data_IF_626468474859
#
_entry.id   IF_626468474859
#
_cell.length_a   1.000
_cell.length_b   1.000
_cell.length_c   1.000
_cell.angle_alpha   90.00
_cell.angle_beta   90.00
_cell.angle_gamma   90.00
#
_symmetry.space_group_name_H-M   'P 1'
#
loop_
_entity.id
_entity.type
_entity.pdbx_description
1 polymer ?
#
# COMPACT_ATOMS: atom_id res chain seq x y z
N UNK A 1 -6.59 -21.37 8.43
CA UNK A 1 -5.06 -21.31 9.21
C UNK A 1 -4.22 -21.55 8.10
N UNK A 2 -4.32 -22.15 6.89
CA UNK A 2 -2.55 -22.07 5.97
C UNK A 2 -3.03 -20.58 5.39
N UNK A 3 -3.61 -20.41 4.57
CA UNK A 3 -3.65 -18.79 4.39
C UNK A 3 -3.31 -17.53 5.48
N UNK A 4 -3.87 -17.53 6.60
CA UNK A 4 -3.37 -16.98 6.83
C UNK A 4 -1.81 -16.95 7.57
N UNK A 5 -0.86 -18.38 7.57
CA UNK A 5 0.15 -18.49 8.06
C UNK A 5 1.01 -17.56 6.91
N UNK A 6 0.77 -18.04 5.33
CA UNK A 6 1.06 -17.25 3.79
C UNK A 6 1.04 -16.10 4.08
N UNK A 7 -0.04 -15.16 4.21
CA UNK A 7 -0.28 -13.64 4.67
C UNK A 7 0.74 -13.20 5.63
N UNK A 8 1.10 -13.69 6.77
CA UNK A 8 1.72 -13.36 7.91
C UNK A 8 3.08 -13.20 7.18
N UNK A 9 3.50 -14.49 6.55
CA UNK A 9 4.95 -14.71 6.00
C UNK A 9 5.20 -13.42 4.97
N UNK A 10 3.86 -13.40 3.96
CA UNK A 10 4.15 -12.35 2.80
C UNK A 10 4.50 -11.12 3.32
N UNK A 11 3.65 -10.83 4.69
CA UNK A 11 3.74 -9.12 5.27
C UNK A 11 5.20 -8.82 5.57
N UNK A 12 5.76 -10.37 6.44
CA UNK A 12 6.82 -9.98 7.20
C UNK A 12 7.74 -9.62 6.01
N UNK A 13 8.00 -10.34 4.54
CA UNK A 13 9.02 -10.34 3.69
C UNK A 13 8.60 -9.35 3.00
N UNK A 14 7.77 -8.35 3.18
CA UNK A 14 7.16 -6.79 2.57
C UNK A 14 7.50 -6.19 3.31
N UNK A 15 7.68 -6.04 4.37
CA UNK A 15 8.16 -5.18 5.42
C UNK A 15 9.63 -5.36 5.34
N UNK A 16 10.16 -6.27 5.66
CA UNK A 16 11.80 -6.38 5.03
C UNK A 16 12.10 -5.58 4.22
N UNK A 17 11.59 -6.12 3.03
CA UNK A 17 11.66 -5.60 1.80
C UNK A 17 11.82 -3.95 1.41
N UNK A 18 10.94 -3.62 2.39
CA UNK A 18 10.77 -2.20 1.81
C UNK A 18 11.91 -1.61 3.15
N UNK A 19 12.48 -2.28 3.82
CA UNK A 19 13.54 -1.41 4.94
C UNK A 19 15.08 -1.77 4.24
N UNK A 20 14.51 -3.23 3.65
CA UNK A 20 16.19 -3.47 2.44
C UNK A 20 16.40 -1.86 1.33
N UNK A 21 15.39 -1.85 0.50
CA UNK A 21 15.20 -0.64 -0.24
C UNK A 21 15.32 0.58 0.20
N UNK A 22 14.80 1.03 1.76
CA UNK A 22 15.34 2.15 1.89
C UNK A 22 16.97 2.41 2.60
N UNK A 23 17.25 1.25 2.80
CA UNK A 23 18.95 1.48 3.26
C UNK A 23 19.88 1.26 1.91
N UNK A 24 19.53 0.42 0.84
CA UNK A 24 19.93 0.65 -0.27
C UNK A 24 19.76 2.08 -1.16
N UNK A 25 18.75 2.75 -0.93
CA UNK A 25 18.84 4.37 -1.07
C UNK A 25 19.71 5.10 -0.19
N UNK A 26 19.85 4.65 0.88
CA UNK A 26 21.44 5.39 1.75
C UNK A 26 20.73 5.91 3.35
N UNK A 27 19.12 5.80 3.03
CA UNK A 27 18.35 6.17 4.02
C UNK A 27 18.93 5.74 5.69
N UNK A 28 18.83 5.99 6.94
CA UNK A 28 19.14 5.21 8.52
C UNK A 28 17.47 4.75 8.42
N UNK A 29 18.17 3.89 9.29
CA UNK A 29 17.10 3.05 10.04
C UNK A 29 16.07 3.44 10.84
N UNK A 30 16.62 5.17 11.56
CA UNK A 30 14.85 5.77 11.82
C UNK A 30 14.45 6.23 10.82
N UNK A 31 14.61 6.78 9.52
CA UNK A 31 14.25 6.71 8.73
C UNK A 31 13.47 5.45 7.70
N UNK A 32 13.66 4.81 7.88
CA UNK A 32 12.93 3.85 7.37
C UNK A 32 11.49 3.01 8.11
N UNK A 33 12.01 3.26 9.59
CA UNK A 33 10.66 3.27 10.43
C UNK A 33 9.56 3.88 9.96
N UNK A 34 9.95 5.26 9.85
CA UNK A 34 8.75 6.51 9.15
C UNK A 34 7.93 6.47 8.02
N UNK A 35 9.35 5.64 7.08
CA UNK A 35 8.71 5.27 5.98
C UNK A 35 7.75 3.96 5.94
N UNK A 36 8.14 3.04 6.89
CA UNK A 36 7.33 1.95 6.69
C UNK A 36 5.39 2.39 7.24
N UNK A 37 5.71 3.76 7.82
CA UNK A 37 4.18 4.04 7.78
C UNK A 37 3.33 5.15 6.89
N UNK A 38 4.57 5.91 6.30
CA UNK A 38 4.44 6.52 4.96
C UNK A 38 4.76 5.80 3.48
N UNK A 39 3.79 4.50 3.32
CA UNK A 39 4.22 3.94 1.86
C UNK A 39 4.25 5.16 0.28
N UNK A 40 4.19 6.20 0.57
CA UNK A 40 4.06 7.36 -0.72
C UNK A 40 5.04 8.00 0.12
N UNK A 41 5.72 7.76 1.12
CA UNK A 41 6.94 8.85 1.19
C UNK A 41 8.18 9.02 -0.32
N UNK A 42 8.45 8.23 -0.78
CA UNK A 42 8.79 8.27 -2.38
C UNK A 42 8.15 8.69 -3.70
N UNK A 43 7.24 9.23 -3.58
CA UNK A 43 6.58 9.62 -4.50
C UNK A 43 6.34 10.87 -5.03
N UNK A 44 6.64 11.45 -6.03
CA UNK A 44 6.27 12.39 -6.36
C UNK A 44 5.05 13.25 -6.25
N UNK A 45 4.50 14.59 -5.69
CA UNK A 45 3.23 14.56 -5.54
C UNK A 45 2.47 14.73 -6.96
N UNK A 46 2.81 14.91 -7.97
CA UNK A 46 2.04 14.56 -9.64
C UNK A 46 1.94 13.19 -9.76
N UNK A 47 2.89 12.15 -8.72
CA UNK A 47 2.82 10.75 -8.70
C UNK A 47 1.23 10.35 -7.81
N UNK A 48 1.62 10.56 -6.37
CA UNK A 48 0.90 10.51 -6.07
C UNK A 48 -0.54 11.09 -5.85
N UNK A 49 -0.89 12.06 -6.98
CA UNK A 49 -2.15 12.69 -7.45
C UNK A 49 -2.68 12.16 -8.61
N UNK A 50 -1.80 11.23 -9.64
CA UNK A 50 -2.70 10.22 -10.08
C UNK A 50 -2.45 9.01 -9.74
N UNK A 51 -1.89 8.27 -8.95
CA UNK A 51 -2.33 7.38 -8.47
C UNK A 51 -3.62 7.22 -7.02
N UNK A 52 -3.57 8.00 -6.64
CA UNK A 52 -4.99 9.01 -6.07
C UNK A 52 -6.60 8.34 -7.30
N UNK A 53 -6.21 8.93 -8.05
CA UNK A 53 -7.16 9.41 -9.10
C UNK A 53 -7.53 7.71 -9.60
N UNK A 54 -6.68 6.97 -10.12
CA UNK A 54 -6.53 5.75 -10.41
C UNK A 54 -7.49 4.84 -9.49
N UNK A 55 -7.02 5.00 -8.20
CA UNK A 55 -7.61 4.16 -6.92
C UNK A 55 -9.13 4.49 -7.04
N UNK A 56 -9.37 5.73 -7.20
CA UNK A 56 -10.80 6.36 -6.88
C UNK A 56 -11.73 5.60 -7.88
N UNK A 57 -11.31 6.17 -9.00
CA UNK A 57 -11.81 4.98 -10.53
C UNK A 57 -12.26 3.71 -10.09
N UNK A 58 -11.09 2.93 -9.71
CA UNK A 58 -11.67 1.58 -9.48
C UNK A 58 -12.12 1.02 -8.11
N UNK A 59 -12.56 2.32 -7.26
CA UNK A 59 -13.24 1.92 -6.11
C UNK A 59 -14.63 2.38 -6.71
N UNK A 60 -15.21 2.80 -7.73
CA UNK A 60 -16.16 3.23 -8.51
C UNK A 60 -16.97 2.00 -8.98
N UNK A 61 -16.94 1.02 -9.31
CA UNK A 61 -17.40 -0.71 -9.68
C UNK A 61 -17.88 -1.15 -8.41
N UNK A 62 -17.52 -1.44 -7.41
CA UNK A 62 -17.45 -1.79 -6.57
C UNK A 62 -18.53 -1.23 -5.22
N UNK A 63 -18.30 0.13 -5.16
CA UNK A 63 -19.19 1.03 -4.88
C UNK A 63 -20.56 1.16 -5.31
N UNK A 64 -20.69 1.51 -6.43
CA UNK A 64 -21.84 1.21 -7.70
C UNK A 64 -22.27 -0.24 -7.25
N UNK A 65 -21.77 -1.35 -7.51
CA UNK A 65 -22.28 -2.94 -6.84
C UNK A 65 -22.99 -2.62 -5.73
N UNK A 66 -22.56 -2.19 -4.97
CA UNK A 66 -22.83 -2.60 -3.47
C UNK A 66 -23.87 -1.65 -3.31
N UNK A 67 -24.40 -0.38 -3.84
CA UNK A 67 -25.19 0.61 -3.17
C UNK A 67 -26.15 -0.13 -4.31
N UNK A 68 -26.37 -0.79 -5.48
CA UNK A 68 -27.53 -1.42 -6.09
C UNK A 68 -27.93 -2.68 -5.74
N UNK A 69 -26.86 -3.61 -4.95
CA UNK A 69 -27.45 -4.22 -4.11
C UNK A 69 -28.42 -4.20 -2.79
N UNK A 70 -28.03 -2.89 -2.33
CA UNK A 70 -28.93 -2.26 -1.17
C UNK A 70 -30.34 -1.58 -1.40
N UNK A 71 -30.10 -1.01 -2.80
CA UNK A 71 -31.46 -0.60 -2.93
C UNK A 71 -32.90 -1.68 -3.71
N UNK A 72 -32.07 -3.27 -3.68
CA UNK A 72 -33.11 -4.32 -3.97
C UNK A 72 -32.66 -5.39 -2.89
#
# INVERSE_FOLDING_TARGET
>A
MKSFSIFISLLILSMGFAVAMDLFLGQTISQCWQNLNNPFWLMDPTELSSSLIIISIWLLKPMIMFVKKKMH
#
